data_IF_414639572067
#
_entry.id   IF_414639572067
#
_cell.length_a   1.000
_cell.length_b   1.000
_cell.length_c   1.000
_cell.angle_alpha   90.00
_cell.angle_beta   90.00
_cell.angle_gamma   90.00
#
_symmetry.space_group_name_H-M   'P 1'
#
loop_
_entity.id
_entity.type
_entity.pdbx_description
1 polymer ?
#
# COMPACT_ATOMS: atom_id res chain seq x y z
N UNK A 1 -10.63 -33.71 34.61
CA UNK A 1 -10.29 -32.06 34.53
C UNK A 1 -9.29 -32.52 33.54
N UNK A 2 -9.90 -32.33 32.28
CA UNK A 2 -9.09 -32.17 31.21
C UNK A 2 -8.95 -30.98 30.76
N UNK A 3 -8.10 -30.23 31.13
CA UNK A 3 -7.47 -28.61 30.63
C UNK A 3 -6.91 -28.94 29.04
N UNK A 4 -7.26 -29.11 28.01
CA UNK A 4 -6.18 -28.64 26.75
C UNK A 4 -6.18 -27.23 27.02
N UNK A 5 -4.79 -26.93 27.64
CA UNK A 5 -4.27 -25.53 27.00
C UNK A 5 -3.60 -25.81 25.70
N UNK A 6 -4.80 -25.02 24.68
CA UNK A 6 -4.67 -24.68 22.86
C UNK A 6 -3.27 -23.63 23.30
N UNK A 7 -2.29 -23.85 22.17
CA UNK A 7 -1.09 -23.88 22.21
C UNK A 7 -0.98 -22.42 21.63
N UNK A 8 -0.32 -21.54 22.04
CA UNK A 8 0.41 -19.96 21.87
C UNK A 8 0.71 -19.70 20.72
N UNK A 9 -0.06 -20.08 19.56
CA UNK A 9 0.34 -19.50 17.79
C UNK A 9 0.65 -18.19 18.34
N UNK A 10 2.17 -18.10 17.81
CA UNK A 10 2.11 -16.46 17.84
C UNK A 10 1.20 -15.10 17.27
N UNK A 11 1.11 -14.43 17.80
CA UNK A 11 -0.16 -13.65 17.32
C UNK A 11 0.57 -12.72 15.97
N UNK A 12 0.28 -13.65 14.88
CA UNK A 12 0.99 -13.41 13.58
C UNK A 12 0.03 -11.63 13.37
N UNK A 13 0.66 -10.91 12.97
CA UNK A 13 0.02 -9.45 12.07
C UNK A 13 -0.85 -9.31 11.33
N UNK A 14 -2.16 -9.20 10.97
CA UNK A 14 -3.64 -9.64 10.49
C UNK A 14 -3.29 -8.04 9.30
N UNK A 15 -3.85 -8.15 8.30
CA UNK A 15 -4.35 -7.27 7.22
C UNK A 15 -4.96 -5.57 8.54
N UNK A 16 -5.63 -5.98 9.37
CA UNK A 16 -5.92 -4.80 10.44
C UNK A 16 -5.03 -4.46 11.62
N UNK A 17 -3.78 -5.18 11.78
CA UNK A 17 -2.69 -4.61 12.20
C UNK A 17 -2.51 -3.38 11.29
N UNK A 18 -1.86 -4.35 10.11
CA UNK A 18 -0.97 -2.94 8.85
C UNK A 18 -1.86 -1.53 8.93
N UNK A 19 -3.23 -2.14 8.74
CA UNK A 19 -4.35 -0.51 8.23
C UNK A 19 -4.20 0.16 9.51
N UNK A 20 -4.40 -0.60 11.21
CA UNK A 20 -4.24 0.26 11.84
C UNK A 20 -2.66 1.44 12.10
N UNK A 21 -1.84 0.46 12.05
CA UNK A 21 -0.47 1.20 11.77
C UNK A 21 -0.23 2.39 11.13
N UNK A 22 -0.22 2.01 9.59
CA UNK A 22 -0.35 3.00 8.83
C UNK A 22 -1.22 4.15 8.56
N UNK A 23 -2.93 4.28 9.19
CA UNK A 23 -3.29 5.13 9.57
C UNK A 23 -2.93 5.83 10.36
N UNK A 24 -2.57 5.59 12.00
CA UNK A 24 -2.06 6.05 12.81
C UNK A 24 -0.68 6.99 12.18
N UNK A 25 -0.29 6.78 11.13
CA UNK A 25 1.26 7.16 10.58
C UNK A 25 0.47 8.16 9.83
N UNK A 26 -0.65 8.22 9.22
CA UNK A 26 -0.97 9.13 7.99
C UNK A 26 -1.49 10.53 8.88
N UNK A 27 -1.61 10.66 9.95
CA UNK A 27 -2.32 11.69 10.85
C UNK A 27 -1.32 12.77 11.60
N UNK A 28 -0.23 12.76 11.61
CA UNK A 28 0.82 12.96 12.40
C UNK A 28 1.91 14.42 11.33
N UNK A 29 2.67 15.16 12.30
CA UNK A 29 2.92 16.52 11.90
C UNK A 29 4.24 16.65 11.12
N UNK A 30 5.23 14.87 11.38
CA UNK A 30 6.06 14.40 10.28
C UNK A 30 5.63 13.76 8.82
N UNK A 31 5.29 13.89 8.21
CA UNK A 31 4.59 13.24 7.28
C UNK A 31 5.42 12.45 6.63
N UNK A 32 6.75 13.10 5.67
CA UNK A 32 7.97 12.17 5.35
C UNK A 32 8.27 11.11 6.15
N UNK A 33 8.40 11.22 7.10
CA UNK A 33 9.42 10.20 7.95
C UNK A 33 8.12 9.08 8.03
N UNK A 34 7.17 9.35 8.41
CA UNK A 34 5.94 8.37 8.61
C UNK A 34 5.49 7.42 7.15
N UNK A 35 5.61 8.76 6.15
CA UNK A 35 5.61 8.17 4.69
C UNK A 35 6.65 7.00 4.59
N UNK A 36 7.84 6.67 5.03
CA UNK A 36 8.89 6.12 4.83
C UNK A 36 8.27 4.90 6.16
N UNK A 37 8.28 4.85 7.11
CA UNK A 37 7.84 3.77 7.78
C UNK A 37 6.31 3.20 7.45
N UNK A 38 5.33 3.76 6.79
CA UNK A 38 4.17 3.36 6.04
C UNK A 38 5.36 1.99 4.76
N UNK A 39 6.17 2.33 4.13
CA UNK A 39 5.87 1.77 2.89
C UNK A 39 7.37 0.68 3.38
N UNK A 40 8.28 1.33 4.37
CA UNK A 40 8.90 -0.08 5.08
C UNK A 40 7.77 -1.04 5.74
N UNK A 41 6.70 -1.03 6.11
CA UNK A 41 5.63 -1.98 6.48
C UNK A 41 5.54 -2.68 5.31
N UNK A 42 5.10 -1.93 4.08
CA UNK A 42 4.11 -2.57 3.11
C UNK A 42 5.46 -3.73 2.74
N UNK A 43 6.50 -3.18 2.44
CA UNK A 43 7.67 -4.16 2.17
C UNK A 43 8.08 -5.41 3.17
N UNK A 44 7.65 -5.58 4.14
CA UNK A 44 7.80 -6.35 4.91
C UNK A 44 6.70 -7.20 4.69
N UNK A 45 5.31 -6.87 4.49
CA UNK A 45 4.16 -7.86 4.55
C UNK A 45 3.99 -8.13 2.66
N UNK A 46 4.64 -7.21 1.98
CA UNK A 46 4.87 -8.64 0.69
C UNK A 46 5.85 -9.48 0.73
N UNK A 47 7.18 -8.95 1.59
CA UNK A 47 8.20 -10.52 2.36
C UNK A 47 7.11 -11.45 2.86
N UNK A 48 6.34 -11.06 3.52
CA UNK A 48 5.93 -11.72 4.74
C UNK A 48 4.73 -12.80 3.59
N UNK A 49 4.08 -12.07 2.72
CA UNK A 49 3.08 -12.87 1.87
C UNK A 49 3.87 -13.95 0.95
N UNK A 50 4.79 -13.62 0.70
CA UNK A 50 5.88 -14.58 -0.59
C UNK A 50 6.27 -15.57 0.01
N UNK A 51 6.51 -15.43 1.59
CA UNK A 51 6.90 -16.49 2.64
C UNK A 51 6.46 -17.58 2.87
N UNK A 52 4.73 -16.68 2.71
CA UNK A 52 3.49 -17.56 3.62
C UNK A 52 2.66 -18.24 2.29
N UNK A 53 2.48 -17.75 0.88
CA UNK A 53 1.79 -18.27 -0.02
C UNK A 53 0.33 -17.34 0.16
N UNK A 54 0.31 -16.55 0.69
CA UNK A 54 -1.03 -16.14 1.35
C UNK A 54 -0.67 -14.08 1.16
N UNK A 55 -2.08 -13.74 0.71
CA UNK A 55 -2.06 -12.49 0.14
C UNK A 55 -2.31 -12.14 1.46
N UNK A 56 -0.92 -11.10 2.14
CA UNK A 56 -1.44 -10.19 3.15
C UNK A 56 -1.53 -8.98 2.78
N UNK A 57 -1.44 -8.26 1.76
CA UNK A 57 -1.53 -6.90 0.85
C UNK A 57 -2.84 -6.88 0.91
N UNK A 58 -4.30 -5.41 1.06
CA UNK A 58 -5.26 -5.86 0.90
C UNK A 58 -5.43 -4.46 -0.04
N UNK A 59 -6.60 -4.28 -0.28
CA UNK A 59 -7.05 -2.47 -1.27
C UNK A 59 -6.24 -1.64 0.14
N UNK A 60 -6.87 -1.41 1.28
CA UNK A 60 -6.07 -0.66 2.04
C UNK A 60 -5.17 -0.85 2.51
N UNK A 61 -4.17 -1.85 2.21
CA UNK A 61 -2.11 -1.82 2.29
C UNK A 61 -2.20 -0.87 1.16
N UNK A 62 -2.84 -0.84 0.08
CA UNK A 62 -3.01 -0.42 -1.30
C UNK A 62 -2.84 0.73 -1.17
N UNK A 63 -3.86 1.20 -0.52
CA UNK A 63 -4.29 2.85 -0.62
C UNK A 63 -3.16 3.63 0.40
N UNK A 64 -2.54 2.80 1.50
CA UNK A 64 -1.63 4.10 2.24
C UNK A 64 -0.36 3.67 1.88
N UNK A 65 -0.14 2.78 1.08
CA UNK A 65 1.21 2.67 0.11
C UNK A 65 1.37 4.06 -0.74
N UNK A 66 -0.23 3.77 -1.21
CA UNK A 66 0.26 5.54 -2.55
C UNK A 66 0.40 6.68 -2.07
N UNK A 67 -0.58 6.64 -0.97
CA UNK A 67 -0.62 7.89 -0.18
C UNK A 67 0.93 8.49 0.30
N UNK A 68 1.33 7.23 1.07
CA UNK A 68 2.97 7.59 0.90
C UNK A 68 3.89 7.78 -0.03
N UNK A 69 3.57 7.65 -1.07
CA UNK A 69 4.43 7.68 -2.28
C UNK A 69 4.24 9.09 -2.72
N UNK A 70 2.80 9.33 -2.97
CA UNK A 70 2.44 10.69 -2.68
C UNK A 70 3.10 11.93 -2.01
N UNK A 71 3.55 11.45 -0.58
CA UNK A 71 3.25 12.12 0.29
C UNK A 71 5.26 12.50 -0.18
N UNK A 72 5.97 11.28 -0.72
CA UNK A 72 7.54 11.34 -0.69
C UNK A 72 7.80 12.17 -1.73
N UNK A 73 6.85 12.07 -3.14
CA UNK A 73 7.14 12.12 -4.61
C UNK A 73 7.37 11.10 -5.26
N UNK A 74 7.10 9.82 -4.80
CA UNK A 74 7.94 8.79 -4.99
C UNK A 74 6.98 8.02 -6.11
N UNK A 75 7.40 8.79 -7.85
CA UNK A 75 6.50 8.32 -8.98
C UNK A 75 6.27 6.52 -9.19
N UNK A 76 7.85 6.41 -9.06
CA UNK A 76 8.12 5.10 -9.58
C UNK A 76 7.84 3.93 -8.96
N UNK A 77 7.88 4.16 -7.48
CA UNK A 77 7.81 3.08 -6.79
C UNK A 77 5.70 3.26 -6.78
N UNK A 78 5.44 4.49 -6.90
CA UNK A 78 3.50 4.35 -6.93
C UNK A 78 3.32 4.09 -8.28
N UNK A 79 3.71 3.13 -9.26
CA UNK A 79 3.91 2.67 -10.49
C UNK A 79 3.62 1.30 -10.30
N UNK A 80 4.89 1.38 -9.65
CA UNK A 80 5.52 -0.75 -9.49
C UNK A 80 3.86 -0.50 -8.15
N UNK A 81 3.46 -0.31 -7.07
CA UNK A 81 2.23 -0.64 -6.40
C UNK A 81 1.17 -0.18 -7.47
N UNK A 82 1.33 0.10 -7.93
CA UNK A 82 -0.17 0.17 -9.46
C UNK A 82 -0.23 -0.91 -9.78
N UNK A 83 0.99 -1.80 -10.20
CA UNK A 83 1.02 -3.17 -10.95
C UNK A 83 1.18 -4.08 -10.08
N UNK A 84 0.98 -4.18 -9.18
CA UNK A 84 1.11 -5.06 -7.53
C UNK A 84 -0.02 -5.59 -7.82
N UNK A 85 -0.98 -3.93 -7.87
CA UNK A 85 -2.50 -3.99 -7.03
C UNK A 85 -3.27 -5.08 -8.50
N UNK A 86 -2.99 -4.60 -9.57
CA UNK A 86 -3.71 -5.21 -10.80
C UNK A 86 -3.04 -6.78 -10.38
N UNK A 87 -2.04 -7.29 -10.29
CA UNK A 87 -1.70 -8.49 -10.58
C UNK A 87 -1.97 -9.14 -9.22
N UNK A 88 -2.54 -8.54 -8.31
CA UNK A 88 -3.79 -9.39 -6.98
C UNK A 88 -5.10 -9.12 -7.73
N UNK A 89 -5.34 -9.06 -8.76
CA UNK A 89 -6.83 -8.45 -8.79
C UNK A 89 -7.87 -7.73 -7.93
N UNK A 90 -7.21 -6.28 -7.62
CA UNK A 90 -7.18 -5.40 -6.50
C UNK A 90 -7.48 -4.43 -7.53
N UNK A 91 -8.75 -3.97 -7.69
CA UNK A 91 -9.22 -3.01 -8.67
C UNK A 91 -9.18 -1.52 -8.04
N UNK A 92 -8.44 -0.87 -8.73
CA UNK A 92 -8.04 0.39 -8.47
C UNK A 92 -9.02 1.53 -8.63
N UNK A 93 -9.36 2.48 -7.24
CA UNK A 93 -10.96 3.53 -6.77
C UNK A 93 -9.40 4.82 -7.54
N UNK A 94 -10.66 5.72 -7.97
CA UNK A 94 -10.42 7.18 -8.19
C UNK A 94 -9.17 7.68 -7.10
N UNK A 95 -8.84 7.21 -5.56
CA UNK A 95 -8.52 7.66 -4.84
C UNK A 95 -6.14 7.13 -5.06
N UNK A 96 -6.46 5.84 -5.57
CA UNK A 96 -5.23 4.82 -6.16
C UNK A 96 -4.43 5.81 -7.18
N UNK A 97 -5.63 6.03 -8.27
CA UNK A 97 -5.29 7.03 -9.28
C UNK A 97 -5.00 8.49 -9.18
N UNK A 98 -5.14 9.01 -8.22
CA UNK A 98 -5.42 10.32 -7.82
C UNK A 98 -3.80 10.28 -7.20
N UNK A 99 -3.40 9.58 -6.32
CA UNK A 99 -2.40 9.57 -5.53
C UNK A 99 -0.97 9.43 -6.22
N UNK A 100 -1.31 8.25 -6.85
CA UNK A 100 -0.28 7.67 -7.92
C UNK A 100 0.08 9.18 -8.87
N UNK A 101 -0.63 9.87 -9.48
CA UNK A 101 -0.56 10.50 -10.56
C UNK A 101 0.29 11.77 -9.83
N UNK A 102 -0.61 12.62 -8.30
CA UNK A 102 0.38 13.26 -7.65
C UNK A 102 1.90 12.82 -7.39
N UNK A 103 2.11 11.62 -7.42
CA UNK A 103 3.27 11.17 -6.89
C UNK A 103 4.15 11.18 -8.09
N UNK A 104 3.52 11.00 -9.26
CA UNK A 104 5.12 11.31 -10.86
C UNK A 104 4.53 12.34 -10.88
N UNK A 105 3.67 13.24 -11.03
CA UNK A 105 3.62 14.48 -11.10
C UNK A 105 5.14 15.28 -10.16
N UNK A 106 5.15 15.13 -8.50
CA UNK A 106 6.18 15.71 -7.64
C UNK A 106 7.33 15.12 -8.00
N UNK A 107 7.44 14.50 -9.17
CA UNK A 107 9.03 13.64 -9.53
C UNK A 107 9.29 14.41 -11.22
N UNK A 108 7.99 15.00 -11.57
CA UNK A 108 8.66 15.51 -13.23
C UNK A 108 7.57 15.10 -13.87
N UNK A 109 7.77 13.50 -13.85
CA UNK A 109 7.03 12.72 -15.03
C UNK A 109 5.57 12.44 -15.49
N UNK A 110 5.19 13.85 -16.27
CA UNK A 110 3.85 14.51 -16.52
C UNK A 110 3.34 13.80 -17.61
N UNK A 111 4.04 13.37 -18.43
CA UNK A 111 3.44 12.23 -19.65
C UNK A 111 3.24 10.67 -18.74
N UNK A 112 3.66 10.24 -17.85
CA UNK A 112 2.78 9.21 -16.77
C UNK A 112 1.62 9.61 -16.45
N UNK A 113 1.79 10.62 -15.90
CA UNK A 113 -0.06 10.85 -15.28
C UNK A 113 -0.54 10.99 -16.41
N UNK A 114 -0.67 11.88 -17.51
CA UNK A 114 -1.47 11.87 -18.43
C UNK A 114 -2.10 10.66 -19.25
N UNK A 115 -0.90 9.40 -19.03
CA UNK A 115 -1.14 7.99 -19.45
C UNK A 115 -2.53 7.38 -18.26
N UNK A 116 -2.03 7.45 -16.88
CA UNK A 116 -2.79 7.06 -16.12
C UNK A 116 -4.38 7.47 -15.92
N UNK A 117 -4.52 8.69 -16.27
CA UNK A 117 -5.41 9.30 -16.97
C UNK A 117 -6.41 9.13 -17.85
N UNK A 118 -5.43 8.56 -18.63
CA UNK A 118 -5.77 7.76 -19.99
C UNK A 118 -6.66 6.62 -19.59
N UNK A 119 -5.93 5.91 -18.71
CA UNK A 119 -6.33 4.51 -17.98
C UNK A 119 -7.51 4.52 -17.01
N UNK A 120 -7.43 5.71 -16.18
CA UNK A 120 -8.52 5.66 -15.47
C UNK A 120 -9.93 5.83 -15.92
N UNK A 121 -9.70 6.48 -17.46
CA UNK A 121 -11.08 6.57 -17.93
C UNK A 121 -11.23 5.11 -18.88
N UNK A 122 -10.81 4.23 -18.69
CA UNK A 122 -10.72 2.73 -19.75
C UNK A 122 -11.46 1.58 -18.46
N UNK A 123 -10.49 1.74 -17.35
CA UNK A 123 -10.79 0.91 -15.91
C UNK A 123 -12.32 1.54 -15.52
N UNK A 124 -12.77 2.58 -15.57
CA UNK A 124 -13.92 2.31 -14.96
C UNK A 124 -14.98 2.09 -15.37
#
# INVERSE_FOLDING_TARGET
>A
RNQTVYGEQPLLPTAITFTVLMRALTEQPDRRQQARDVLAVYDEAGRLGRRLDYPVVNENTFKHALRACDLLGWGDRALEILQEMRANDVKADVLIYANAMNACAKNGHVQTVMRLLAEMRTDG
#
